data_IF_592983448114
#
_entry.id   IF_592983448114
#
_cell.length_a   1.000
_cell.length_b   1.000
_cell.length_c   1.000
_cell.angle_alpha   90.00
_cell.angle_beta   90.00
_cell.angle_gamma   90.00
#
_symmetry.space_group_name_H-M   'P 1'
#
loop_
_entity.id
_entity.type
_entity.pdbx_description
1 polymer ?
#
# COMPACT_ATOMS: atom_id res chain seq x y z
N UNK A 1 -7.02 13.20 21.76
CA UNK A 1 -7.71 11.45 21.71
C UNK A 1 -6.20 11.00 20.44
N UNK A 2 -5.09 10.24 21.23
CA UNK A 2 -4.01 10.01 20.11
C UNK A 2 -4.54 9.36 19.61
N UNK A 3 -4.85 9.36 17.77
CA UNK A 3 -4.59 8.50 17.32
C UNK A 3 -3.75 6.90 16.74
N UNK A 4 -4.10 6.15 17.22
CA UNK A 4 -3.29 4.60 17.43
C UNK A 4 -2.90 4.52 15.55
N UNK A 5 -2.57 5.30 15.14
CA UNK A 5 -1.78 5.24 13.69
C UNK A 5 -0.67 4.13 13.61
N UNK A 6 -0.73 3.06 13.38
CA UNK A 6 0.01 2.17 13.12
C UNK A 6 1.00 2.51 11.92
N UNK A 7 1.90 2.54 12.60
CA UNK A 7 3.56 3.08 11.83
C UNK A 7 3.44 2.62 10.44
N UNK A 8 2.31 1.31 9.98
CA UNK A 8 2.78 0.40 8.59
C UNK A 8 1.38 0.06 8.17
N UNK A 9 0.41 0.85 7.43
CA UNK A 9 -0.80 0.03 7.20
C UNK A 9 -0.51 -0.87 6.23
N UNK A 10 -1.11 -2.37 5.73
CA UNK A 10 -0.53 -2.78 4.81
C UNK A 10 -1.09 -2.39 3.74
N UNK A 11 -0.69 -2.86 2.11
CA UNK A 11 -1.34 -2.06 0.80
C UNK A 11 -2.50 -1.72 0.39
N UNK A 12 -3.44 -3.19 1.03
CA UNK A 12 -4.79 -2.76 0.89
C UNK A 12 -5.07 -2.14 1.90
N UNK A 13 -5.02 -1.99 2.87
CA UNK A 13 -6.04 -0.95 4.09
C UNK A 13 -4.93 0.67 3.56
N UNK A 14 -3.97 0.74 2.86
CA UNK A 14 -3.80 1.93 2.25
C UNK A 14 -4.40 2.13 0.74
N UNK A 15 -4.42 1.40 0.10
CA UNK A 15 -5.33 1.36 -1.05
C UNK A 15 -6.62 1.87 -0.75
N UNK A 16 -7.40 0.89 0.25
CA UNK A 16 -9.12 1.06 0.62
C UNK A 16 -8.99 2.82 1.21
N UNK A 17 -7.70 3.24 1.18
CA UNK A 17 -7.97 4.29 2.96
C UNK A 17 -8.54 3.65 4.53
N UNK A 18 -8.38 2.44 4.38
CA UNK A 18 -9.00 1.66 5.69
C UNK A 18 -8.37 2.34 6.86
N UNK A 19 -8.74 1.73 7.98
CA UNK A 19 -8.00 1.50 9.24
C UNK A 19 -7.55 0.35 8.97
N UNK A 20 -5.85 0.35 9.63
CA UNK A 20 -5.15 -1.30 9.10
C UNK A 20 -4.65 -1.40 10.54
N UNK A 21 -5.33 -2.82 11.37
CA UNK A 21 -4.72 -3.09 12.82
C UNK A 21 -3.50 -3.26 12.94
N UNK A 22 -2.54 -3.28 11.97
CA UNK A 22 -1.13 -3.77 12.19
C UNK A 22 -0.80 -4.97 12.60
N UNK A 23 -1.82 -6.25 12.94
CA UNK A 23 -1.36 -7.26 12.65
C UNK A 23 -0.65 -8.08 12.29
N UNK A 24 0.20 -8.96 12.35
CA UNK A 24 1.02 -9.66 11.77
C UNK A 24 0.84 -11.15 11.74
N UNK A 25 0.98 -11.61 10.70
CA UNK A 25 1.10 -11.76 9.27
C UNK A 25 0.14 -11.41 8.74
N UNK A 26 -1.25 -11.12 8.67
CA UNK A 26 -2.18 -11.02 8.28
C UNK A 26 -3.08 -9.83 9.21
N UNK A 27 -3.39 -8.60 8.21
CA UNK A 27 -4.40 -7.46 9.32
C UNK A 27 -5.32 -8.04 9.54
N UNK A 28 -6.14 -7.89 10.53
CA UNK A 28 -7.48 -8.51 10.72
C UNK A 28 -9.00 -7.83 9.66
N UNK A 29 -8.68 -7.06 9.24
CA UNK A 29 -9.36 -6.49 8.29
C UNK A 29 -9.12 -7.61 6.64
N UNK A 30 -7.95 -7.89 6.53
CA UNK A 30 -7.12 -8.49 5.24
C UNK A 30 -7.72 -10.52 5.44
N UNK A 31 -7.82 -10.42 7.20
CA UNK A 31 -7.94 -11.87 7.03
C UNK A 31 -9.71 -12.61 7.27
N UNK A 32 -10.71 -11.62 7.47
CA UNK A 32 -11.63 -11.25 7.82
C UNK A 32 -12.11 -11.33 5.67
N UNK A 33 -11.49 -10.38 5.13
CA UNK A 33 -11.89 -10.15 4.07
C UNK A 33 -11.48 -11.24 2.83
N UNK A 34 -10.26 -12.18 3.16
CA UNK A 34 -9.64 -13.52 2.58
C UNK A 34 -8.83 -13.24 1.38
N UNK A 35 -8.01 -11.68 1.61
CA UNK A 35 -7.62 -11.16 0.80
C UNK A 35 -6.09 -11.03 1.29
N UNK A 36 -4.91 -10.95 -0.05
CA UNK A 36 -3.91 -11.20 0.53
C UNK A 36 -2.79 -9.58 1.15
N UNK A 37 -3.18 -9.87 2.39
CA UNK A 37 -2.15 -9.01 2.99
C UNK A 37 -1.01 -8.96 3.14
N UNK A 38 -0.66 -7.60 2.22
CA UNK A 38 1.14 -7.61 1.75
C UNK A 38 1.32 -5.92 2.87
N UNK A 39 2.60 -6.33 3.25
CA UNK A 39 2.93 -5.10 3.79
C UNK A 39 4.31 -4.56 2.93
N UNK A 40 4.54 -4.45 2.08
CA UNK A 40 5.41 -3.37 0.75
C UNK A 40 5.66 -2.37 1.24
N UNK A 41 6.79 -2.84 1.72
CA UNK A 41 8.34 -2.48 1.60
C UNK A 41 8.02 -0.91 0.11
N UNK A 42 8.52 0.87 0.26
CA UNK A 42 8.03 1.07 -0.50
C UNK A 42 8.54 0.41 -1.79
N UNK A 43 7.69 -0.24 -3.09
CA UNK A 43 8.52 -0.52 -4.52
C UNK A 43 8.94 1.24 -4.38
N UNK A 44 10.25 1.02 -5.11
CA UNK A 44 10.93 1.99 -5.72
C UNK A 44 10.86 2.22 -6.62
N UNK A 45 9.40 2.70 -7.31
CA UNK A 45 8.96 2.82 -8.96
C UNK A 45 9.73 2.51 -9.70
N UNK A 46 9.29 1.73 -10.27
CA UNK A 46 10.13 0.95 -11.53
C UNK A 46 10.60 2.23 -12.38
N UNK A 47 11.74 1.92 -13.24
CA UNK A 47 12.07 3.01 -14.08
C UNK A 47 11.54 3.39 -15.18
N UNK A 48 10.60 4.68 -14.12
CA UNK A 48 9.70 5.20 -15.05
C UNK A 48 9.93 4.98 -16.62
N UNK A 49 8.88 4.28 -17.36
CA UNK A 49 8.58 4.85 -18.21
C UNK A 49 8.88 5.73 -19.42
N UNK A 50 10.23 5.78 -20.00
CA UNK A 50 10.53 7.14 -20.50
C UNK A 50 9.41 7.38 -21.40
N UNK A 51 8.84 8.60 -21.16
CA UNK A 51 7.93 9.44 -22.16
C UNK A 51 8.68 10.08 -23.38
N UNK A 52 9.23 9.02 -24.67
CA UNK A 52 9.84 9.83 -25.50
C UNK A 52 9.30 10.99 -25.45
N UNK A 53 10.37 12.01 -26.06
CA UNK A 53 10.18 13.47 -26.16
C UNK A 53 9.87 13.24 -27.36
N UNK A 54 8.54 13.59 -28.02
CA UNK A 54 8.04 14.01 -29.11
C UNK A 54 9.21 15.25 -30.26
N UNK A 55 10.25 14.65 -30.85
CA UNK A 55 10.85 15.82 -31.60
C UNK A 55 10.48 16.35 -32.49
N UNK A 56 9.46 16.29 -32.75
CA UNK A 56 8.66 17.60 -34.42
C UNK A 56 7.70 18.05 -33.95
N UNK A 57 7.64 19.50 -33.86
CA UNK A 57 6.89 20.06 -34.43
C UNK A 57 6.83 21.40 -34.67
#
# INVERSE_FOLDING_TARGET
>A
MRSDHVLQACQNCKARKRRCDGYEPVCGLCSRLDVPCVYTQRRKRGPGRKSEPNTYR
#
